data_IF_683174209553
#
_entry.id   IF_683174209553
#
_cell.length_a   1.000
_cell.length_b   1.000
_cell.length_c   1.000
_cell.angle_alpha   90.00
_cell.angle_beta   90.00
_cell.angle_gamma   90.00
#
_symmetry.space_group_name_H-M   'P 1'
#
loop_
_entity.id
_entity.type
_entity.pdbx_description
1 polymer ?
#
# COMPACT_ATOMS: atom_id res chain seq x y z
N UNK A 1 -3.44 -50.54 -8.98
CA UNK A 1 -4.62 -49.20 -9.04
C UNK A 1 -4.22 -48.33 -8.03
N UNK A 2 -2.93 -48.05 -7.87
CA UNK A 2 -2.53 -46.61 -6.82
C UNK A 2 -2.39 -45.34 -7.94
N UNK A 3 -2.17 -44.98 -8.83
CA UNK A 3 -1.35 -44.47 -9.83
C UNK A 3 -2.56 -43.51 -9.92
N UNK A 4 -4.02 -43.89 -9.82
CA UNK A 4 -5.28 -42.60 -10.09
C UNK A 4 -5.61 -41.97 -8.97
N UNK A 5 -5.17 -42.34 -7.58
CA UNK A 5 -5.37 -42.02 -6.32
C UNK A 5 -4.14 -41.12 -6.05
N UNK A 6 -2.58 -41.53 -6.54
CA UNK A 6 -1.93 -40.30 -6.27
C UNK A 6 -2.38 -38.86 -7.37
N UNK A 7 -2.93 -39.23 -8.36
CA UNK A 7 -3.12 -38.00 -9.17
C UNK A 7 -4.49 -37.07 -8.96
N UNK A 8 -5.36 -38.11 -8.37
CA UNK A 8 -6.42 -37.49 -7.41
C UNK A 8 -6.19 -36.12 -6.32
N UNK A 9 -5.00 -36.88 -5.25
CA UNK A 9 -4.50 -36.04 -4.34
C UNK A 9 -3.38 -35.13 -4.75
N UNK A 10 -2.54 -35.53 -5.61
CA UNK A 10 -1.86 -33.95 -6.54
C UNK A 10 -2.70 -32.82 -7.12
N UNK A 11 -4.02 -33.34 -7.37
CA UNK A 11 -4.71 -32.20 -8.03
C UNK A 11 -5.44 -31.62 -7.15
N UNK A 12 -6.16 -32.30 -6.18
CA UNK A 12 -6.64 -31.73 -5.14
C UNK A 12 -5.75 -30.79 -4.11
N UNK A 13 -4.55 -31.11 -3.97
CA UNK A 13 -3.61 -29.97 -3.14
C UNK A 13 -3.60 -28.90 -3.87
N UNK A 14 -3.36 -29.06 -5.22
CA UNK A 14 -2.88 -28.21 -6.39
C UNK A 14 -4.44 -27.26 -6.39
N UNK A 15 -5.79 -27.81 -6.10
CA UNK A 15 -6.27 -26.73 -6.67
C UNK A 15 -6.58 -26.17 -4.97
N UNK A 16 -6.51 -26.61 -3.84
CA UNK A 16 -6.60 -26.08 -2.51
C UNK A 16 -5.66 -24.37 -2.32
N UNK A 17 -4.07 -25.32 -3.20
CA UNK A 17 -3.06 -24.07 -3.23
C UNK A 17 -3.33 -23.11 -3.73
N UNK A 18 -4.32 -23.27 -4.94
CA UNK A 18 -4.59 -22.38 -6.00
C UNK A 18 -5.70 -21.43 -5.24
N UNK A 19 -6.71 -21.45 -4.35
CA UNK A 19 -7.69 -21.48 -4.43
C UNK A 19 -6.99 -19.99 -2.47
N UNK A 20 -6.18 -20.77 -2.04
CA UNK A 20 -5.41 -20.05 -1.29
C UNK A 20 -5.11 -18.40 -1.73
N UNK A 21 -4.34 -18.41 -2.73
CA UNK A 21 -3.34 -16.92 -3.48
C UNK A 21 -4.92 -16.21 -3.91
N UNK A 22 -5.75 -16.40 -4.30
CA UNK A 22 -6.92 -15.15 -4.43
C UNK A 22 -7.27 -14.55 -3.52
N UNK A 23 -7.37 -15.19 -2.14
CA UNK A 23 -7.71 -14.37 -0.77
C UNK A 23 -6.64 -13.42 -0.67
N UNK A 24 -5.33 -12.91 -1.21
CA UNK A 24 -4.47 -12.36 -0.22
C UNK A 24 -4.86 -10.71 -1.99
N UNK A 25 -5.13 -10.90 -2.57
CA UNK A 25 -5.19 -9.90 -3.52
C UNK A 25 -6.23 -8.95 -2.53
N UNK A 26 -6.49 -8.56 -1.71
CA UNK A 26 -7.52 -7.29 -1.05
C UNK A 26 -6.61 -6.19 -1.29
N UNK A 27 -6.77 -5.46 -1.93
CA UNK A 27 -6.10 -3.76 -2.67
C UNK A 27 -6.60 -3.11 -1.59
N UNK A 28 -5.56 -3.17 -0.19
CA UNK A 28 -5.92 -1.81 0.74
C UNK A 28 -5.73 -0.39 0.52
N UNK A 29 -7.23 -0.04 -0.06
CA UNK A 29 -7.03 1.20 -0.04
C UNK A 29 -6.88 1.65 1.28
N UNK A 30 -5.26 2.41 1.09
CA UNK A 30 -4.96 2.96 2.39
C UNK A 30 -5.69 4.69 2.31
N UNK A 31 -6.80 4.64 2.98
CA UNK A 31 -7.33 5.93 3.51
C UNK A 31 -6.20 6.54 4.10
N UNK A 32 -5.59 7.73 3.83
CA UNK A 32 -5.10 8.38 4.53
C UNK A 32 -5.53 9.92 5.06
N UNK A 33 -5.42 10.34 6.05
CA UNK A 33 -5.36 11.46 6.84
C UNK A 33 -4.59 12.74 6.66
N UNK A 34 -5.57 14.10 6.04
CA UNK A 34 -4.69 15.37 5.90
C UNK A 34 -4.20 15.30 7.34
N UNK A 35 -2.71 16.08 7.65
CA UNK A 35 -2.35 16.33 8.89
C UNK A 35 -2.15 17.76 9.04
N UNK A 36 -2.73 18.79 7.91
CA UNK A 36 -3.30 19.84 8.63
C UNK A 36 -5.02 20.09 9.60
N UNK A 37 -5.71 19.30 8.77
CA UNK A 37 -6.93 19.44 8.96
C UNK A 37 -7.87 17.93 9.41
N UNK A 38 -7.16 16.88 9.66
CA UNK A 38 -7.39 15.31 9.51
C UNK A 38 -8.22 14.73 8.59
N UNK A 39 -9.00 15.89 7.56
CA UNK A 39 -9.69 15.21 6.86
C UNK A 39 -9.66 13.55 5.83
N UNK A 40 -10.09 12.89 5.32
CA UNK A 40 -10.18 11.61 4.73
C UNK A 40 -9.78 12.13 3.34
N UNK A 41 -8.90 11.79 2.70
CA UNK A 41 -8.18 11.91 1.74
C UNK A 41 -8.18 10.60 0.67
N UNK A 42 -8.05 10.67 -0.55
CA UNK A 42 -7.67 9.68 -0.79
C UNK A 42 -6.03 9.71 -1.57
N UNK A 43 -5.58 8.84 -1.32
CA UNK A 43 -3.75 8.87 -1.55
C UNK A 43 -3.93 9.37 -3.16
N UNK A 44 -4.60 9.20 -4.37
CA UNK A 44 -5.03 9.47 -5.54
C UNK A 44 -4.46 11.32 -5.77
N UNK A 45 -5.50 12.03 -4.39
CA UNK A 45 -4.66 13.37 -4.52
C UNK A 45 -3.87 13.80 -4.47
N UNK A 46 -3.66 15.02 -4.75
CA UNK A 46 -2.32 15.98 -4.86
C UNK A 46 -2.32 17.03 -4.07
N UNK A 47 -3.54 17.50 -3.29
CA UNK A 47 -4.08 18.59 -2.59
C UNK A 47 -5.36 18.60 -1.39
N UNK A 48 -5.44 18.53 -0.25
CA UNK A 48 -6.55 18.15 0.74
C UNK A 48 -7.76 19.24 -0.01
N UNK A 49 -9.09 18.46 -0.07
CA UNK A 49 -10.31 19.52 -0.30
C UNK A 49 -10.52 20.21 0.15
N UNK A 50 -10.76 20.01 1.54
CA UNK A 50 -11.10 20.62 2.61
C UNK A 50 -10.00 22.26 3.19
N UNK A 51 -9.14 21.71 3.11
CA UNK A 51 -7.23 22.70 3.49
C UNK A 51 -6.72 23.49 2.28
N UNK A 52 -6.94 22.55 1.34
CA UNK A 52 -5.99 23.25 0.22
C UNK A 52 -4.29 22.63 0.48
N UNK A 53 -3.75 22.04 1.48
CA UNK A 53 -2.65 21.39 1.53
C UNK A 53 -1.82 21.02 0.52
N UNK A 54 -0.80 20.65 0.42
CA UNK A 54 -0.44 19.67 -0.99
C UNK A 54 -0.09 18.78 0.14
N UNK A 55 -0.35 17.55 -0.65
CA UNK A 55 -0.42 16.23 -0.06
C UNK A 55 0.76 15.42 -0.80
N UNK A 56 1.29 15.77 -1.80
CA UNK A 56 2.37 15.12 -2.09
C UNK A 56 3.79 16.19 -2.01
N UNK A 57 4.88 15.71 -1.62
CA UNK A 57 6.05 16.59 -2.09
C UNK A 57 7.05 15.96 -2.20
N UNK A 58 8.26 16.82 -2.63
CA UNK A 58 9.89 16.36 -3.13
C UNK A 58 10.22 15.64 -1.55
N UNK A 59 11.18 14.38 -1.73
CA UNK A 59 11.66 14.14 -0.26
C UNK A 59 12.93 14.92 -0.36
N UNK A 60 13.72 15.68 0.92
CA UNK A 60 14.48 16.45 0.57
C UNK A 60 16.00 15.55 0.12
N UNK A 61 16.34 14.60 0.52
CA UNK A 61 17.20 13.72 0.35
C UNK A 61 17.30 13.26 -1.26
N UNK A 62 16.03 12.29 -1.19
CA UNK A 62 16.44 11.48 -2.98
C UNK A 62 15.34 12.85 -3.83
N UNK A 63 14.22 14.01 -3.75
CA UNK A 63 14.03 14.36 -4.66
C UNK A 63 13.03 13.73 -5.47
N UNK A 64 12.53 12.37 -4.73
CA UNK A 64 10.94 11.37 -5.02
C UNK A 64 10.11 11.94 -4.71
N UNK A 65 9.07 12.22 -5.22
CA UNK A 65 7.67 12.65 -4.67
C UNK A 65 6.86 11.38 -3.99
N UNK A 66 6.80 11.98 -2.64
CA UNK A 66 6.20 11.09 -1.18
C UNK A 66 5.42 11.93 -1.15
N UNK A 67 4.30 11.08 -0.37
CA UNK A 67 2.90 11.71 0.54
C UNK A 67 3.85 12.35 1.55
N UNK A 68 3.37 13.66 2.02
CA UNK A 68 3.25 14.32 2.97
C UNK A 68 2.96 13.91 5.06
N UNK A 69 2.29 12.70 4.44
CA UNK A 69 1.41 12.01 5.71
C UNK A 69 2.62 10.71 5.73
N UNK A 70 3.58 10.74 5.15
CA UNK A 70 4.00 9.35 5.84
C UNK A 70 5.73 9.83 6.22
N UNK A 71 6.10 8.96 7.47
CA UNK A 71 6.94 9.38 8.53
C UNK A 71 8.23 8.82 7.96
N UNK A 72 8.31 7.92 7.01
CA UNK A 72 10.01 8.08 6.26
C UNK A 72 9.63 8.01 4.71
N UNK A 73 10.88 8.39 3.98
CA UNK A 73 10.85 8.08 2.59
C UNK A 73 11.15 6.45 1.96
N UNK A 74 10.09 6.09 1.58
CA UNK A 74 10.17 4.52 0.23
C UNK A 74 11.41 4.22 0.39
N UNK A 75 11.98 5.19 -0.76
CA UNK A 75 12.87 5.21 -1.59
C UNK A 75 14.49 5.42 -0.84
N UNK A 76 14.80 6.59 0.37
CA UNK A 76 15.98 6.34 0.63
C UNK A 76 16.39 6.22 2.00
N UNK A 77 14.68 5.97 2.62
CA UNK A 77 14.39 5.91 4.21
C UNK A 77 14.86 6.83 5.07
N UNK A 78 14.83 8.08 4.34
CA UNK A 78 15.37 9.73 5.06
C UNK A 78 13.68 9.82 6.02
N UNK A 79 13.61 9.97 7.08
CA UNK A 79 12.44 10.52 7.90
C UNK A 79 12.13 12.26 7.27
N UNK A 80 10.88 12.51 7.49
CA UNK A 80 10.65 14.09 7.74
C UNK A 80 10.91 14.02 8.44
N UNK A 81 12.24 14.58 9.10
CA UNK A 81 12.36 15.77 10.22
C UNK A 81 11.58 16.96 9.97
N UNK A 82 10.57 17.32 11.21
CA UNK A 82 9.72 18.20 11.12
C UNK A 82 10.57 19.35 11.17
N UNK A 83 10.17 20.21 10.78
CA UNK A 83 10.39 21.48 11.07
C UNK A 83 9.90 22.56 11.92
N UNK A 84 10.89 22.67 12.96
CA UNK A 84 10.24 23.52 14.07
C UNK A 84 9.87 24.98 13.75
#
# INVERSE_FOLDING_TARGET
MPILACIGLSIIVYILLLSSIENTKTKQSETIHCSQCNEKIDPAQTKCPSCKEMLKAPCNDCQKMIYTNWRYCPYCGDTKEERG
#
